data_IF_790566913889
#
_entry.id   IF_790566913889
#
_cell.length_a   1.000
_cell.length_b   1.000
_cell.length_c   1.000
_cell.angle_alpha   90.00
_cell.angle_beta   90.00
_cell.angle_gamma   90.00
#
_symmetry.space_group_name_H-M   'P 1'
#
loop_
_entity.id
_entity.type
_entity.pdbx_description
1 polymer ?
#
# COMPACT_ATOMS: atom_id res chain seq x y z
N UNK A 1 -18.29 -8.58 9.51
CA UNK A 1 -17.25 -7.78 9.45
C UNK A 1 -17.40 -6.81 9.16
N UNK A 2 -17.30 -5.31 9.85
CA UNK A 2 -17.29 -4.33 9.26
C UNK A 2 -15.89 -3.46 9.48
N UNK A 3 -15.41 -2.61 8.13
CA UNK A 3 -14.41 -1.82 8.37
C UNK A 3 -14.78 -0.20 9.15
N UNK A 4 -14.01 0.35 9.30
CA UNK A 4 -14.51 2.06 10.14
C UNK A 4 -13.46 2.75 9.44
N UNK A 5 -13.79 3.86 8.79
CA UNK A 5 -12.46 4.49 8.44
C UNK A 5 -12.83 6.16 7.86
N UNK A 6 -12.31 7.07 8.53
CA UNK A 6 -12.65 8.60 8.33
C UNK A 6 -12.49 8.95 6.70
N UNK A 7 -12.95 9.85 6.64
CA UNK A 7 -12.60 10.44 5.02
C UNK A 7 -11.39 10.95 4.90
N UNK A 8 -10.80 11.63 5.92
CA UNK A 8 -9.85 12.51 6.30
C UNK A 8 -8.24 11.60 6.09
N UNK A 9 -8.64 10.29 6.22
CA UNK A 9 -7.32 8.79 5.62
C UNK A 9 -7.45 9.39 3.92
N UNK A 10 -5.94 8.75 4.39
CA UNK A 10 -5.21 8.98 2.71
C UNK A 10 -5.55 7.73 2.21
N UNK A 11 -5.76 7.96 0.54
CA UNK A 11 -6.82 7.42 -0.45
C UNK A 11 -6.11 6.21 -0.66
N UNK A 12 -4.71 6.08 -0.55
CA UNK A 12 -4.35 4.49 -0.36
C UNK A 12 -4.72 3.87 0.34
N UNK A 13 -4.81 4.39 1.58
CA UNK A 13 -5.21 3.45 3.16
C UNK A 13 -6.85 3.19 3.02
N UNK A 14 -8.02 3.86 2.06
CA UNK A 14 -8.90 3.40 1.70
C UNK A 14 -8.81 2.59 0.38
N UNK A 15 -8.37 2.69 -0.41
CA UNK A 15 -8.09 1.56 -1.48
C UNK A 15 -7.69 0.23 -0.76
N UNK A 16 -6.80 0.14 -0.08
CA UNK A 16 -6.13 -0.70 0.15
C UNK A 16 -6.74 -1.69 1.30
N UNK A 17 -7.87 -0.89 2.07
CA UNK A 17 -8.95 -1.44 3.02
C UNK A 17 -9.69 -2.22 1.85
N UNK A 18 -10.19 -1.66 1.32
CA UNK A 18 -10.90 -2.76 0.02
C UNK A 18 -10.84 -3.63 -0.48
N UNK A 19 -9.21 -4.05 -0.70
CA UNK A 19 -8.74 -5.27 -0.81
C UNK A 19 -8.45 -6.01 0.05
N UNK A 20 -8.22 -5.55 1.51
CA UNK A 20 -8.13 -6.68 2.55
C UNK A 20 -9.58 -6.87 2.52
N UNK A 21 -10.97 -5.98 2.52
CA UNK A 21 -12.05 -6.68 2.56
C UNK A 21 -12.68 -7.82 1.79
N UNK A 22 -11.80 -7.77 0.84
CA UNK A 22 -12.07 -8.53 -0.69
C UNK A 22 -11.05 -9.92 -0.12
N UNK A 23 -9.81 -10.09 0.54
CA UNK A 23 -9.20 -11.03 1.04
C UNK A 23 -10.07 -11.91 2.71
N UNK A 24 -10.80 -10.64 3.09
CA UNK A 24 -11.58 -11.56 3.92
C UNK A 24 -12.77 -12.17 3.18
N UNK A 25 -13.34 -11.48 2.34
CA UNK A 25 -14.26 -12.53 1.34
C UNK A 25 -13.67 -13.90 0.89
N UNK A 26 -12.72 -13.82 0.71
CA UNK A 26 -11.99 -15.01 -0.44
C UNK A 26 -11.67 -15.73 0.66
N UNK A 27 -11.74 -15.76 2.22
CA UNK A 27 -11.32 -16.87 3.43
C UNK A 27 -13.07 -16.90 3.87
N UNK A 28 -14.12 -16.03 3.70
CA UNK A 28 -15.41 -16.65 4.57
C UNK A 28 -16.32 -16.24 3.48
N UNK A 29 -16.18 -16.09 2.57
CA UNK A 29 -17.61 -16.29 1.62
C UNK A 29 -18.32 -15.10 1.55
N UNK A 30 -18.22 -13.73 2.57
CA UNK A 30 -19.20 -12.70 3.16
C UNK A 30 -17.51 -11.78 2.54
N UNK A 31 -18.35 -10.59 1.42
CA UNK A 31 -17.67 -9.41 1.59
C UNK A 31 -17.77 -8.42 3.49
N UNK A 32 -17.23 -8.01 3.50
CA UNK A 32 -16.77 -7.11 5.00
C UNK A 32 -17.64 -5.66 4.21
N UNK A 33 -18.50 -5.06 5.01
CA UNK A 33 -19.05 -3.85 4.95
C UNK A 33 -17.64 -2.93 5.27
N UNK A 34 -17.41 -1.41 4.17
CA UNK A 34 -16.65 -0.59 4.36
C UNK A 34 -17.62 0.84 4.94
N UNK A 35 -17.45 1.20 6.01
CA UNK A 35 -17.88 2.78 6.51
C UNK A 35 -17.32 3.49 6.29
N UNK A 36 -17.04 4.45 5.42
CA UNK A 36 -16.04 5.33 5.47
C UNK A 36 -16.99 6.68 6.04
N UNK A 37 -16.41 7.66 7.11
CA UNK A 37 -17.13 8.22 7.82
C UNK A 37 -16.23 9.67 7.89
N UNK A 38 -17.55 10.78 7.87
CA UNK A 38 -16.77 12.31 8.49
C UNK A 38 -15.62 12.40 9.91
N UNK A 39 -16.38 12.01 10.45
CA UNK A 39 -15.94 11.49 11.81
C UNK A 39 -16.11 10.06 12.63
N UNK A 40 -15.78 9.73 12.74
CA UNK A 40 -16.07 7.86 13.96
C UNK A 40 -16.98 8.32 14.77
N UNK A 41 -17.80 7.87 15.43
CA UNK A 41 -19.43 7.76 16.56
C UNK A 41 -18.63 6.92 17.46
N UNK A 42 -18.65 7.24 18.93
CA UNK A 42 -18.14 5.74 19.78
C UNK A 42 -19.29 5.35 19.54
N UNK A 43 -20.92 6.01 19.54
CA UNK A 43 -22.12 4.96 19.90
C UNK A 43 -22.05 4.17 18.34
N UNK A 44 -21.78 4.86 17.31
CA UNK A 44 -22.17 4.04 16.03
C UNK A 44 -20.87 2.55 16.15
N UNK A 45 -19.60 2.84 16.46
CA UNK A 45 -18.82 1.63 17.27
C UNK A 45 -18.86 0.47 18.07
N UNK A 46 -19.90 1.22 18.58
CA UNK A 46 -20.46 0.25 19.78
C UNK A 46 -21.55 -0.30 19.58
N UNK A 47 -22.06 0.19 18.84
CA UNK A 47 -23.67 -0.75 18.14
C UNK A 47 -22.92 -1.70 17.22
N UNK A 48 -22.40 -1.15 16.58
CA UNK A 48 -21.46 -2.65 15.25
C UNK A 48 -20.78 -3.49 16.37
N UNK A 49 -20.23 -3.55 16.81
CA UNK A 49 -18.98 -4.39 17.91
C UNK A 49 -19.97 -5.07 18.52
N UNK A 50 -21.00 -4.54 18.84
CA UNK A 50 -22.09 -5.61 19.88
C UNK A 50 -22.71 -6.25 18.90
N UNK A 51 -22.56 -6.26 17.85
CA UNK A 51 -23.09 -7.35 16.93
C UNK A 51 -22.11 -7.96 16.03
N UNK A 52 -21.14 -7.27 15.51
CA UNK A 52 -19.77 -8.57 14.65
C UNK A 52 -18.93 -7.85 14.79
N UNK A 53 -17.85 -8.41 14.04
CA UNK A 53 -16.13 -8.13 14.79
C UNK A 53 -15.71 -6.47 13.75
N UNK A 54 -16.13 -5.17 14.39
CA UNK A 54 -15.65 -4.45 13.97
C UNK A 54 -14.40 -3.65 14.06
N UNK A 55 -13.44 -3.15 13.13
CA UNK A 55 -12.05 -3.10 12.81
C UNK A 55 -12.31 -1.60 12.26
N UNK A 56 -11.64 -1.01 13.24
CA UNK A 56 -11.22 0.68 12.76
C UNK A 56 -9.57 0.95 12.59
N UNK A 57 -9.50 1.78 10.92
CA UNK A 57 -8.46 1.79 10.48
C UNK A 57 -8.12 3.15 10.18
N UNK A 58 -6.88 3.59 11.19
CA UNK A 58 -6.72 4.93 11.05
C UNK A 58 -5.16 5.27 10.69
N UNK A 59 -4.79 6.43 11.06
CA UNK A 59 -3.26 7.20 10.43
C UNK A 59 -2.90 8.15 11.94
N UNK A 60 -2.01 8.38 12.19
CA UNK A 60 -1.69 9.34 13.37
C UNK A 60 -1.64 10.43 12.42
N UNK A 61 -1.71 11.13 13.23
CA UNK A 61 -1.84 12.31 12.40
C UNK A 61 -3.13 13.01 11.22
N UNK A 62 -4.30 12.41 10.90
CA UNK A 62 -5.00 12.09 9.85
C UNK A 62 -6.40 11.48 10.74
N UNK A 63 -6.29 11.59 11.87
CA UNK A 63 -7.35 10.90 12.51
C UNK A 63 -8.50 11.67 13.82
N UNK A 64 -9.10 12.98 13.67
CA UNK A 64 -9.87 13.56 14.99
C UNK A 64 -9.96 12.58 15.94
N UNK A 65 -10.63 11.34 15.66
CA UNK A 65 -11.22 10.34 16.28
C UNK A 65 -10.20 9.90 17.22
N UNK A 66 -9.01 9.23 16.59
CA UNK A 66 -7.66 8.68 17.37
C UNK A 66 -7.01 9.73 17.93
N UNK A 67 -7.23 11.10 18.19
CA UNK A 67 -6.70 12.52 19.29
C UNK A 67 -7.56 12.25 20.58
N UNK A 68 -8.48 11.90 20.09
CA UNK A 68 -9.58 11.86 21.65
C UNK A 68 -9.21 10.89 22.18
N UNK A 69 -8.95 9.81 21.83
CA UNK A 69 -9.03 8.38 22.93
C UNK A 69 -7.12 8.11 23.24
N UNK A 70 -7.49 8.55 24.88
CA UNK A 70 -6.97 8.19 26.10
C UNK A 70 -6.43 7.03 26.01
N UNK A 71 -7.11 6.01 25.84
CA UNK A 71 -7.27 3.97 26.39
C UNK A 71 -6.38 3.33 25.00
N UNK A 72 -5.85 4.83 24.12
CA UNK A 72 -5.10 3.93 22.97
C UNK A 72 -3.34 4.15 23.18
N UNK A 73 -2.70 3.41 23.26
CA UNK A 73 -1.56 3.90 23.65
C UNK A 73 -0.27 4.02 22.13
N UNK A 74 -0.89 5.31 21.58
CA UNK A 74 -0.54 5.97 20.50
C UNK A 74 0.81 6.65 20.36
N UNK A 75 1.41 6.88 22.07
CA UNK A 75 2.83 7.31 22.10
C UNK A 75 4.11 6.61 21.13
N UNK A 76 3.91 5.41 21.60
CA UNK A 76 5.02 4.27 20.86
C UNK A 76 4.91 3.93 19.51
N UNK A 77 3.90 4.70 18.39
CA UNK A 77 4.50 5.23 17.65
C UNK A 77 4.56 6.50 16.77
N UNK A 78 4.74 7.27 17.76
CA UNK A 78 5.23 8.50 17.58
C UNK A 78 6.41 8.81 17.00
N UNK A 79 6.13 9.52 15.89
CA UNK A 79 8.02 9.65 15.41
C UNK A 79 8.77 8.46 14.43
N UNK A 80 7.94 7.50 14.59
CA UNK A 80 8.55 6.23 13.78
C UNK A 80 8.11 6.16 12.43
N UNK A 81 8.69 5.73 11.49
CA UNK A 81 8.33 5.41 10.23
C UNK A 81 7.88 3.93 10.25
N UNK A 82 6.86 3.78 9.26
CA UNK A 82 6.39 2.41 8.70
C UNK A 82 5.79 2.01 9.82
N UNK A 83 6.22 2.04 10.93
CA UNK A 83 4.90 1.19 12.10
C UNK A 83 3.72 0.76 12.26
N UNK A 84 3.19 -0.37 12.75
CA UNK A 84 1.94 0.02 13.13
C UNK A 84 1.13 -0.40 14.20
N UNK A 85 0.25 -0.30 15.13
CA UNK A 85 -0.26 -1.17 16.31
C UNK A 85 -1.55 -1.72 15.91
N UNK A 86 -1.90 -2.85 16.60
CA UNK A 86 -3.47 -3.42 16.65
C UNK A 86 -2.98 -3.27 18.29
N UNK A 87 -4.06 -2.83 18.63
CA UNK A 87 -5.29 -2.19 19.31
C UNK A 87 -6.61 -2.98 19.48
N UNK A 88 -6.80 -3.64 21.14
CA UNK A 88 -8.41 -3.76 21.47
C UNK A 88 -8.28 -3.34 22.50
N UNK A 89 -9.58 -2.08 22.81
CA UNK A 89 -9.62 -1.08 23.89
C UNK A 89 -10.20 -2.13 24.99
N UNK A 90 -10.30 -1.37 25.87
CA UNK A 90 -11.05 -1.92 27.04
C UNK A 90 -11.83 -1.53 27.33
N UNK A 91 -12.94 -1.60 26.81
CA UNK A 91 -14.65 -0.98 26.51
C UNK A 91 -15.39 -2.26 26.73
N UNK A 92 -15.54 -3.27 27.07
CA UNK A 92 -16.32 -4.42 27.18
C UNK A 92 -16.24 -5.21 25.85
N UNK A 93 -15.59 -4.67 24.73
CA UNK A 93 -16.29 -5.62 24.08
C UNK A 93 -14.99 -6.15 23.01
N UNK A 94 -13.71 -6.19 23.65
CA UNK A 94 -12.62 -6.83 23.37
C UNK A 94 -12.55 -7.36 22.39
N UNK A 95 -12.92 -8.64 21.72
CA UNK A 95 -12.54 -9.81 20.73
C UNK A 95 -13.51 -8.92 19.76
N UNK A 96 -14.23 -8.22 20.17
CA UNK A 96 -14.92 -7.84 18.55
C UNK A 96 -14.83 -6.07 17.67
N UNK A 97 -14.22 -5.56 18.67
CA UNK A 97 -13.14 -4.44 18.38
C UNK A 97 -11.74 -4.27 17.83
N UNK A 98 -11.33 -4.22 17.21
CA UNK A 98 -10.04 -3.81 16.86
C UNK A 98 -9.68 -3.03 16.28
N UNK A 99 -8.12 -1.74 16.68
CA UNK A 99 -8.60 -0.88 16.49
C UNK A 99 -6.95 -0.80 15.61
N UNK A 100 -6.67 -0.63 14.01
CA UNK A 100 -5.02 -0.55 13.57
C UNK A 100 -4.96 1.16 13.42
N UNK A 101 -3.75 0.99 13.98
CA UNK A 101 -3.17 2.52 14.01
C UNK A 101 -2.09 2.49 13.28
N UNK A 102 -1.53 2.86 12.01
CA UNK A 102 -0.21 3.08 11.36
C UNK A 102 0.76 4.56 11.58
N UNK A 103 1.61 4.19 11.47
CA UNK A 103 2.47 5.88 11.90
C UNK A 103 2.11 6.52 10.99
N UNK A 104 2.17 6.04 10.04
CA UNK A 104 2.03 6.86 8.86
C UNK A 104 1.41 6.08 7.49
N UNK A 105 1.10 6.26 6.62
CA UNK A 105 0.34 5.77 5.17
C UNK A 105 0.93 4.88 5.42
N UNK A 106 2.22 4.01 5.44
CA UNK A 106 2.32 2.73 4.61
C UNK A 106 2.69 1.56 6.38
N UNK A 107 2.69 2.50 7.75
CA UNK A 107 1.94 1.72 8.43
C UNK A 107 0.78 1.41 8.63
N UNK A 108 0.06 2.10 8.27
CA UNK A 108 -1.50 1.92 8.29
C UNK A 108 -1.74 1.01 7.34
N UNK A 109 -0.74 0.55 6.25
CA UNK A 109 -1.20 0.00 5.02
C UNK A 109 -0.35 -1.47 5.03
N UNK A 110 0.80 -1.57 6.14
CA UNK A 110 1.35 -2.71 6.82
C UNK A 110 0.44 -3.16 7.59
N UNK A 111 -0.41 -2.70 8.42
CA UNK A 111 -1.71 -2.41 9.75
C UNK A 111 -2.55 -3.40 9.15
N UNK A 112 -2.67 -3.26 7.94
CA UNK A 112 -4.08 -3.54 7.27
C UNK A 112 -3.63 -5.15 6.55
N UNK A 113 -2.57 -5.36 5.83
CA UNK A 113 -1.89 -6.24 5.58
C UNK A 113 -1.60 -7.14 6.45
N UNK A 114 -1.19 -7.03 7.39
CA UNK A 114 -1.46 -8.04 8.47
C UNK A 114 -2.67 -9.28 8.97
N UNK A 115 -3.61 -7.90 8.78
CA UNK A 115 -4.41 -9.21 8.74
C UNK A 115 -4.90 -10.04 8.08
N UNK A 116 -4.55 -9.49 6.62
CA UNK A 116 -4.49 -10.87 5.40
C UNK A 116 -3.71 -12.11 5.80
N UNK A 117 -2.34 -11.94 6.35
CA UNK A 117 -1.37 -12.39 6.49
C UNK A 117 -2.16 -13.44 7.61
N UNK A 118 -2.81 -12.81 8.73
CA UNK A 118 -3.26 -13.99 9.95
C UNK A 118 -3.66 -14.66 9.30
N UNK A 119 -4.93 -14.44 8.89
CA UNK A 119 -6.14 -15.30 7.91
C UNK A 119 -5.71 -16.39 6.97
N UNK A 120 -4.19 -16.10 6.40
CA UNK A 120 -3.70 -17.48 5.67
C UNK A 120 -3.77 -16.79 4.23
N UNK A 121 -3.81 -15.52 3.84
CA UNK A 121 -3.88 -14.73 2.83
C UNK A 121 -2.52 -14.86 2.10
N UNK A 122 -2.12 -15.59 0.63
CA UNK A 122 -0.76 -14.83 0.18
C UNK A 122 -0.63 -13.86 0.08
N UNK A 123 0.51 -13.38 0.48
CA UNK A 123 1.00 -12.13 -0.33
C UNK A 123 1.01 -12.37 -1.98
N UNK A 124 1.04 -13.40 -2.61
CA UNK A 124 0.98 -13.98 -4.03
C UNK A 124 -0.51 -14.16 -4.37
N UNK A 125 -1.45 -13.94 -3.43
CA UNK A 125 -2.60 -14.28 -3.57
C UNK A 125 -3.43 -14.15 -5.01
N UNK A 126 -2.71 -12.66 -5.79
CA UNK A 126 -3.21 -12.23 -6.79
C UNK A 126 -1.94 -12.98 -8.39
N UNK A 127 -1.12 -13.69 -7.60
CA UNK A 127 0.10 -14.10 -8.95
C UNK A 127 -0.06 -15.55 -9.32
N UNK A 128 0.14 -16.58 -7.73
CA UNK A 128 0.26 -18.04 -8.04
C UNK A 128 -0.99 -18.75 -7.98
N UNK A 129 -2.32 -18.43 -8.12
CA UNK A 129 -3.58 -19.13 -8.17
C UNK A 129 -3.14 -19.89 -6.43
N UNK A 130 -3.16 -18.75 -5.66
CA UNK A 130 -3.03 -18.97 -3.95
C UNK A 130 -4.67 -19.00 -3.67
N UNK A 131 -5.00 -19.83 -3.20
CA UNK A 131 -6.39 -19.57 -2.52
C UNK A 131 -6.73 -19.77 -0.80
N UNK A 132 -6.79 -18.97 -0.02
CA UNK A 132 -6.87 -18.92 1.24
C UNK A 132 -7.34 -20.18 1.51
N UNK A 133 -7.34 -20.74 2.55
CA UNK A 133 -7.98 -21.75 3.35
C UNK A 133 -9.48 -21.13 4.11
N UNK A 134 -10.53 -22.09 3.47
CA UNK A 134 -12.09 -21.29 4.06
C UNK A 134 -12.09 -21.09 5.48
N UNK A 135 -12.75 -20.21 5.84
CA UNK A 135 -13.14 -20.09 7.46
C UNK A 135 -14.48 -19.59 7.47
N UNK A 136 -15.13 -20.44 8.46
CA UNK A 136 -17.03 -20.25 8.51
C UNK A 136 -17.13 -18.70 9.22
N UNK A 137 -15.79 -18.53 10.20
CA UNK A 137 -15.88 -16.88 10.77
C UNK A 137 -14.30 -16.64 10.56
N UNK A 138 -14.29 -15.22 10.93
CA UNK A 138 -13.04 -14.76 11.21
C UNK A 138 -13.15 -13.58 12.97
N UNK A 139 -12.25 -14.55 13.75
CA UNK A 139 -12.17 -14.47 15.44
C UNK A 139 -10.56 -13.76 15.68
N UNK A 140 -10.68 -12.71 16.14
CA UNK A 140 -9.95 -12.03 16.97
C UNK A 140 -9.79 -12.42 18.65
N UNK A 141 -8.63 -12.61 18.61
CA UNK A 141 -8.04 -12.65 20.70
C UNK A 141 -7.04 -11.44 20.35
N UNK A 142 -7.32 -10.74 21.94
CA UNK A 142 -6.57 -10.04 22.66
C UNK A 142 -4.86 -9.79 22.66
N UNK A 143 -4.43 -11.31 22.94
CA UNK A 143 -3.41 -11.68 22.74
C UNK A 143 -2.57 -11.04 21.30
N UNK A 144 -3.35 -11.39 19.71
CA UNK A 144 -2.80 -10.67 19.15
C UNK A 144 -2.29 -9.29 18.75
N UNK A 145 -2.68 -8.42 19.77
CA UNK A 145 -2.33 -7.32 20.08
C UNK A 145 -0.90 -7.36 19.63
N UNK A 146 -0.18 -5.97 18.87
CA UNK A 146 1.27 -6.08 18.33
C UNK A 146 1.20 -5.02 18.17
N UNK A 147 2.72 -4.67 18.39
CA UNK A 147 3.68 -3.07 17.51
C UNK A 147 4.43 -3.17 16.69
N UNK A 148 4.25 -3.01 15.72
CA UNK A 148 5.61 -3.22 14.43
C UNK A 148 6.65 -2.83 14.86
N UNK A 149 7.92 -3.22 14.60
CA UNK A 149 8.66 -2.66 14.88
C UNK A 149 9.23 -1.30 13.58
N UNK A 150 10.04 -0.45 13.86
CA UNK A 150 10.60 0.48 12.18
C UNK A 150 11.25 -0.46 11.47
N UNK A 151 11.30 -0.14 10.34
CA UNK A 151 12.51 -1.34 9.93
C UNK A 151 13.43 -1.04 10.09
N UNK A 152 14.38 -1.81 10.24
CA UNK A 152 16.03 -1.28 10.02
C UNK A 152 16.66 -1.07 8.81
N UNK A 153 15.79 -1.30 7.76
CA UNK A 153 16.42 -0.83 6.35
C UNK A 153 15.06 -0.20 5.82
N UNK A 154 15.68 1.49 5.17
CA UNK A 154 14.56 2.22 4.95
C UNK A 154 13.88 2.08 3.62
N UNK A 155 15.04 1.96 2.63
CA UNK A 155 14.59 1.03 1.08
C UNK A 155 14.55 -0.19 0.80
N UNK A 156 12.96 -1.02 0.83
CA UNK A 156 13.04 -2.30 0.62
C UNK A 156 11.87 -2.69 -0.47
N UNK A 157 12.45 -3.70 -1.54
CA UNK A 157 11.88 -3.66 -2.73
C UNK A 157 12.40 -4.63 -3.70
N UNK A 158 12.07 -4.46 -4.92
CA UNK A 158 12.93 -5.29 -5.91
C UNK A 158 12.62 -4.18 -7.32
N UNK A 159 12.88 -4.73 -8.20
CA UNK A 159 13.29 -4.44 -9.60
C UNK A 159 12.51 -5.18 -10.64
N UNK A 160 12.29 -4.51 -11.45
CA UNK A 160 11.42 -5.18 -12.50
C UNK A 160 12.50 -5.21 -13.89
N UNK A 161 13.64 -5.92 -13.89
CA UNK A 161 14.38 -5.86 -14.85
C UNK A 161 13.94 -6.60 -16.41
N UNK A 162 12.87 -5.62 -16.71
CA UNK A 162 12.76 -6.18 -17.99
C UNK A 162 11.63 -5.53 -18.51
N UNK A 163 11.86 -6.16 -19.48
CA UNK A 163 11.62 -5.40 -20.98
C UNK A 163 10.35 -6.88 -21.46
N UNK A 164 11.35 -7.12 -22.58
CA UNK A 164 10.17 -8.02 -23.97
C UNK A 164 11.06 -8.86 -23.87
N UNK A 165 10.39 -10.58 -24.35
CA UNK A 165 9.40 -10.50 -23.87
C UNK A 165 8.27 -10.68 -22.93
N UNK A 166 9.08 -10.66 -21.53
CA UNK A 166 8.59 -11.04 -20.20
C UNK A 166 7.37 -10.22 -19.40
N UNK A 167 7.69 -9.28 -18.91
CA UNK A 167 6.97 -8.03 -18.42
C UNK A 167 6.46 -7.74 -19.48
N UNK A 168 6.77 -7.14 -20.53
CA UNK A 168 6.31 -6.33 -21.48
C UNK A 168 5.14 -7.20 -22.38
N UNK A 169 5.15 -8.43 -22.57
CA UNK A 169 4.25 -9.20 -23.43
C UNK A 169 3.32 -9.67 -22.42
N UNK A 170 3.57 -9.61 -21.30
CA UNK A 170 2.80 -10.30 -19.93
C UNK A 170 1.49 -8.88 -20.11
N UNK A 171 2.17 -7.78 -19.44
CA UNK A 171 1.61 -6.71 -19.11
C UNK A 171 0.71 -5.96 -20.36
N UNK A 172 1.07 -6.35 -21.83
CA UNK A 172 0.27 -5.60 -22.95
C UNK A 172 -0.72 -6.91 -23.24
N UNK A 173 -0.63 -8.07 -22.65
CA UNK A 173 -1.72 -9.52 -23.27
C UNK A 173 -2.87 -8.78 -21.73
N UNK A 174 -2.30 -8.34 -21.07
CA UNK A 174 -3.29 -8.87 -19.64
C UNK A 174 -3.91 -7.12 -19.23
N UNK A 175 -3.12 -6.12 -19.72
CA UNK A 175 -3.59 -4.29 -19.54
C UNK A 175 -3.30 -4.11 -20.76
N UNK A 176 -2.95 -4.07 -22.20
CA UNK A 176 -2.92 -3.78 -22.74
C UNK A 176 -1.08 -2.57 -23.05
N UNK A 177 -0.71 -3.32 -22.17
CA UNK A 177 0.82 -2.45 -21.75
C UNK A 177 1.18 -2.29 -20.06
N UNK A 178 2.77 -1.48 -19.54
CA UNK A 178 2.92 -1.45 -18.52
C UNK A 178 2.29 -0.06 -17.94
N UNK A 179 1.09 0.13 -18.05
CA UNK A 179 0.23 0.85 -17.51
C UNK A 179 0.38 0.60 -16.07
N UNK A 180 -1.31 1.76 -15.26
CA UNK A 180 -1.30 1.77 -14.15
C UNK A 180 -1.95 0.40 -13.71
N UNK A 181 -2.77 -0.25 -14.48
CA UNK A 181 -3.52 -1.09 -14.24
C UNK A 181 -2.34 -2.15 -14.15
N UNK A 182 -1.19 -2.54 -14.93
CA UNK A 182 -0.46 -3.30 -14.53
C UNK A 182 0.37 -3.21 -13.54
N UNK A 183 0.85 -1.78 -13.22
CA UNK A 183 1.39 -2.05 -11.97
C UNK A 183 0.73 -1.93 -10.86
N UNK A 184 -0.39 -2.03 -10.51
CA UNK A 184 -1.46 -1.43 -9.47
C UNK A 184 -1.18 -2.97 -8.66
N UNK A 185 -1.10 -4.20 -8.81
CA UNK A 185 -1.16 -5.77 -8.54
C UNK A 185 0.45 -5.68 -8.33
N UNK A 186 1.06 -4.71 -8.84
CA UNK A 186 2.99 -4.96 -8.17
C UNK A 186 3.01 -4.24 -6.82
N UNK A 187 2.48 -2.91 -7.35
CA UNK A 187 2.21 -2.15 -6.04
C UNK A 187 1.76 -3.00 -4.76
N UNK A 188 0.64 -3.56 -4.89
CA UNK A 188 0.33 -4.07 -3.93
C UNK A 188 1.04 -5.53 -3.73
N UNK A 189 1.27 -6.44 -4.36
CA UNK A 189 2.42 -7.24 -3.66
C UNK A 189 3.46 -6.54 -2.96
N UNK A 190 4.29 -5.73 -3.55
CA UNK A 190 5.37 -4.96 -2.38
C UNK A 190 4.72 -4.50 -1.21
N UNK A 191 3.48 -4.22 -1.38
CA UNK A 191 3.34 -3.67 -0.10
C UNK A 191 3.07 -4.66 0.86
N UNK A 192 2.21 -5.76 0.08
CA UNK A 192 2.04 -7.19 1.16
C UNK A 192 3.03 -7.98 1.57
N UNK A 193 4.59 -7.58 1.01
CA UNK A 193 5.58 -8.17 1.68
C UNK A 193 6.17 -6.81 2.24
N UNK A 194 5.93 -6.06 2.79
CA UNK A 194 6.59 -4.45 3.49
C UNK A 194 7.37 -4.01 3.28
N UNK A 195 7.38 -3.93 1.43
CA UNK A 195 8.18 -3.55 0.39
C UNK A 195 7.73 -1.93 0.56
N UNK A 196 8.00 -0.76 -0.01
CA UNK A 196 8.42 0.15 -0.25
C UNK A 196 8.89 0.97 -1.22
N UNK A 197 9.46 0.51 -2.00
CA UNK A 197 10.57 0.79 -3.41
C UNK A 197 10.59 0.28 -4.07
N UNK A 198 10.58 0.43 -5.56
CA UNK A 198 10.45 -0.21 -6.66
C UNK A 198 11.89 0.46 -8.10
N UNK A 199 12.31 -0.33 -8.70
CA UNK A 199 12.27 0.11 -10.05
C UNK A 199 11.60 -0.47 -10.79
N UNK A 200 10.96 0.15 -11.62
CA UNK A 200 9.96 -0.18 -12.97
C UNK A 200 10.64 -0.83 -13.93
N UNK A 201 10.07 -1.51 -15.10
CA UNK A 201 10.33 -1.96 -16.34
C UNK A 201 10.81 -0.62 -17.01
N UNK A 202 12.23 -0.97 -17.66
CA UNK A 202 12.92 -0.11 -18.69
C UNK A 202 13.05 -0.44 -20.12
N UNK A 203 13.91 0.19 -20.91
CA UNK A 203 14.11 0.02 -22.20
C UNK A 203 12.93 0.74 -22.61
N UNK A 204 12.19 0.12 -23.15
CA UNK A 204 10.69 -0.40 -23.96
C UNK A 204 9.89 0.62 -23.32
N UNK A 205 9.90 0.10 -22.13
CA UNK A 205 8.67 0.87 -21.12
C UNK A 205 9.41 2.31 -20.51
N UNK A 206 8.29 2.94 -20.35
CA UNK A 206 9.13 4.68 -19.76
C UNK A 206 7.54 4.50 -18.70
N UNK A 207 7.88 4.29 -17.86
CA UNK A 207 7.04 4.41 -16.05
C UNK A 207 6.52 5.84 -16.43
N UNK A 208 7.08 6.84 -16.45
CA UNK A 208 6.05 8.24 -16.47
C UNK A 208 5.23 8.55 -17.19
N UNK A 209 5.23 7.76 -18.77
CA UNK A 209 4.54 8.14 -20.04
C UNK A 209 3.53 7.31 -20.03
N UNK A 210 3.85 5.77 -19.55
CA UNK A 210 2.56 4.42 -20.41
C UNK A 210 1.62 4.62 -19.54
N UNK A 211 1.25 5.34 -18.22
CA UNK A 211 0.14 5.64 -17.27
C UNK A 211 -1.10 5.07 -17.81
N UNK A 212 -1.78 5.94 -19.11
CA UNK A 212 -0.84 6.98 -19.84
C UNK A 212 -0.57 8.63 -18.85
N UNK A 213 -0.03 9.19 -19.10
CA UNK A 213 0.17 10.87 -18.87
C UNK A 213 0.92 10.41 -17.49
N UNK A 214 0.43 10.55 -16.37
CA UNK A 214 1.07 10.55 -15.14
C UNK A 214 0.53 9.06 -14.05
N UNK A 215 -0.66 8.80 -14.61
CA UNK A 215 -1.55 7.91 -13.46
C UNK A 215 -0.60 6.46 -13.09
N UNK A 216 0.77 6.55 -13.57
CA UNK A 216 1.58 5.25 -12.75
C UNK A 216 2.15 6.41 -11.76
N UNK A 217 2.59 7.23 -11.67
CA UNK A 217 3.41 7.66 -10.55
C UNK A 217 2.40 8.65 -9.48
N UNK A 218 1.50 9.04 -10.05
CA UNK A 218 0.23 9.06 -9.24
C UNK A 218 -0.75 8.13 -8.53
N UNK A 219 -0.56 6.69 -8.58
CA UNK A 219 -0.87 5.89 -7.98
C UNK A 219 0.47 5.05 -7.50
N UNK A 220 1.76 4.99 -7.69
CA UNK A 220 2.62 5.12 -6.97
C UNK A 220 2.74 5.67 -5.39
N UNK A 221 2.20 7.21 -5.71
CA UNK A 221 2.28 8.26 -4.59
C UNK A 221 0.70 7.62 -3.89
N UNK A 222 -0.30 7.59 -4.56
CA UNK A 222 -1.50 6.57 -3.75
C UNK A 222 -0.97 5.56 -2.83
N UNK A 223 -0.81 4.62 -3.63
CA UNK A 223 0.07 3.31 -2.63
C UNK A 223 1.06 3.35 -1.46
N UNK A 224 1.74 4.64 -1.51
CA UNK A 224 2.84 5.15 -0.98
C UNK A 224 4.35 4.20 -1.25
N UNK A 225 4.16 3.76 -2.99
CA UNK A 225 5.48 3.45 -3.04
C UNK A 225 6.23 4.27 -3.94
N UNK A 226 7.40 3.89 -3.29
CA UNK A 226 9.13 4.90 -3.74
C UNK A 226 9.15 4.50 -4.97
N UNK A 227 9.66 5.23 -6.05
CA UNK A 227 9.96 4.72 -7.30
C UNK A 227 11.43 5.62 -7.12
N UNK A 228 12.11 4.65 -7.74
CA UNK A 228 13.59 4.62 -8.32
C UNK A 228 13.97 4.23 -9.86
N UNK A 229 15.06 4.53 -10.18
CA UNK A 229 15.31 4.20 -11.68
C UNK A 229 16.59 2.88 -11.16
N UNK A 230 17.03 2.63 -12.40
CA UNK A 230 17.96 2.06 -13.07
C UNK A 230 19.53 2.51 -13.48
N UNK A 231 20.29 2.16 -14.21
CA UNK A 231 21.30 2.62 -14.10
C UNK A 231 22.04 3.60 -15.74
N UNK A 232 20.72 3.49 -16.85
CA UNK A 232 20.35 4.45 -17.56
C UNK A 232 19.66 5.70 -17.63
N UNK A 233 18.98 6.23 -16.68
CA UNK A 233 18.14 6.70 -16.20
C UNK A 233 18.87 7.51 -15.51
N UNK A 234 18.78 8.85 -16.26
CA UNK A 234 19.48 10.24 -15.44
C UNK A 234 18.13 10.95 -15.02
N UNK A 235 18.19 11.42 -13.93
CA UNK A 235 17.50 12.41 -13.01
C UNK A 235 15.76 11.74 -13.18
N UNK A 236 15.45 10.12 -13.15
CA UNK A 236 14.41 9.11 -12.56
C UNK A 236 13.59 9.50 -14.11
N UNK A 237 14.51 9.96 -15.02
CA UNK A 237 13.76 9.71 -16.49
C UNK A 237 14.44 8.68 -17.40
N UNK A 238 13.39 8.00 -18.43
CA UNK A 238 13.86 7.33 -19.14
C UNK A 238 14.57 7.76 -20.39
N UNK A 239 15.61 6.79 -20.71
CA UNK A 239 16.66 7.31 -21.77
C UNK A 239 15.71 6.96 -22.95
N UNK A 240 14.43 6.41 -23.13
CA UNK A 240 13.81 6.57 -24.15
C UNK A 240 13.14 7.94 -24.06
N UNK A 241 12.45 8.08 -23.37
CA UNK A 241 12.15 9.42 -23.21
C UNK A 241 12.60 10.75 -23.90
N UNK A 242 13.89 10.55 -23.67
CA UNK A 242 14.47 11.73 -24.30
C UNK A 242 14.63 11.83 -25.65
N UNK A 243 14.00 10.70 -26.92
CA UNK A 243 13.71 10.66 -27.50
C UNK A 243 12.81 11.15 -28.26
N UNK A 244 11.63 11.10 -27.51
CA UNK A 244 10.43 11.74 -28.04
C UNK A 244 9.88 13.55 -27.68
N UNK A 245 11.29 14.03 -26.15
CA UNK A 245 10.88 15.22 -25.71
C UNK A 245 11.44 15.97 -26.53
N UNK A 246 12.70 15.81 -27.02
CA UNK A 246 13.69 16.25 -27.68
C UNK A 246 14.19 15.90 -28.86
N UNK A 247 13.33 15.01 -29.32
CA UNK A 247 14.44 14.21 -31.15
C UNK A 247 15.19 13.77 -31.07
N UNK A 248 15.10 12.88 -31.76
CA UNK A 248 16.53 11.64 -31.87
C UNK A 248 17.93 12.21 -31.96
N UNK A 249 18.32 13.44 -32.09
CA UNK A 249 19.40 14.00 -32.30
C UNK A 249 20.33 14.49 -30.70
N UNK A 250 19.54 14.01 -29.61
CA UNK A 250 20.25 14.43 -28.44
C UNK A 250 20.40 13.14 -27.81
N UNK A 251 21.81 12.89 -27.56
CA UNK A 251 22.52 12.01 -26.86
C UNK A 251 22.78 12.62 -25.59
N UNK A 252 21.77 11.35 -24.53
CA UNK A 252 21.67 11.74 -23.34
C UNK A 252 23.10 12.62 -22.32
N UNK A 253 24.69 12.05 -23.53
CA UNK A 253 25.53 12.69 -22.83
C UNK A 253 25.57 14.44 -22.88
N UNK A 254 24.99 14.90 -24.01
CA UNK A 254 24.68 16.46 -23.93
C UNK A 254 23.71 17.25 -22.72
N UNK A 255 22.95 15.76 -21.99
CA UNK A 255 22.17 16.10 -20.90
C UNK A 255 22.93 15.81 -19.62
N UNK A 256 23.75 15.52 -19.34
CA UNK A 256 24.02 15.03 -18.43
C UNK A 256 25.84 15.79 -18.18
N UNK A 257 26.44 16.44 -19.04
CA UNK A 257 28.17 16.70 -19.11
C UNK A 257 27.87 18.14 -18.73
N UNK A 258 27.18 18.89 -18.41
CA UNK A 258 27.10 20.27 -18.59
C UNK A 258 27.27 20.38 -17.33
N UNK A 259 27.33 19.57 -16.06
CA UNK A 259 27.65 19.53 -14.91
C UNK A 259 29.17 19.33 -14.48
N UNK A 260 29.39 18.50 -15.65
CA UNK A 260 30.94 18.11 -15.28
C UNK A 260 31.93 19.02 -15.94
N UNK A 261 31.47 20.40 -16.64
CA UNK A 261 32.53 21.15 -17.14
C UNK A 261 32.66 21.91 -15.95
N UNK A 262 31.91 22.06 -14.81
CA UNK A 262 31.83 23.49 -13.87
C UNK A 262 32.64 22.91 -12.63
N UNK A 263 33.29 21.92 -12.71
CA UNK A 263 34.21 21.43 -11.55
C UNK A 263 35.85 21.05 -11.61
N UNK A 264 36.26 22.13 -12.63
CA UNK A 264 37.62 22.01 -13.13
C UNK A 264 37.79 23.34 -13.09
#
# INVERSE_FOLDING_TARGET
MKFIIEQSAYSGVLKITGKVAHDMELVTGTLPEISVVETIDHEEVRSSAARELTIIVTTMEHSRWLDAQKNIPTDVLKGKRECYGWFFPDDGLRERLLVIVGSDKRGTIYGLFHLSEIFGVSPFVNWCHVVPVHRDEIRLSTDMACIAKEPSVEYRGFFINDEWPAFGTWSEYHFGGPNAKAYEPIFELLLRLKGNYLWPAMWSARFEDDGPGLLNAELADEYGVIMGMSHHEPCLRQGEEYKYLRGKDLSLIHISEPTRRVVI
#
